data_IF_095054511332
#
_entry.id   IF_095054511332
#
_cell.length_a   1.000
_cell.length_b   1.000
_cell.length_c   1.000
_cell.angle_alpha   90.00
_cell.angle_beta   90.00
_cell.angle_gamma   90.00
#
_symmetry.space_group_name_H-M   'P 1'
#
loop_
_entity.id
_entity.type
_entity.pdbx_description
1 polymer ?
#
# COMPACT_ATOMS: atom_id res chain seq x y z
N UNK A 1 -27.78 -20.41 0.34
CA UNK A 1 -27.82 -19.90 -0.99
C UNK A 1 -27.85 -17.95 -0.82
N UNK A 2 -29.27 -17.86 -0.06
CA UNK A 2 -29.13 -16.41 0.74
C UNK A 2 -28.06 -15.26 0.79
N UNK A 3 -27.48 -15.95 2.12
CA UNK A 3 -26.07 -15.24 2.59
C UNK A 3 -25.21 -15.16 1.45
N UNK A 4 -24.90 -15.86 0.49
CA UNK A 4 -23.90 -15.67 -0.29
C UNK A 4 -24.40 -14.39 -1.29
N UNK A 5 -25.73 -14.54 -1.91
CA UNK A 5 -25.69 -13.52 -2.83
C UNK A 5 -26.14 -11.84 -2.33
N UNK A 6 -26.81 -12.10 -0.62
CA UNK A 6 -26.58 -10.70 -0.11
C UNK A 6 -25.14 -10.14 0.07
N UNK A 7 -24.28 -11.02 0.55
CA UNK A 7 -22.95 -10.69 0.35
C UNK A 7 -22.71 -9.80 -0.42
N UNK A 8 -23.11 -10.39 -1.70
CA UNK A 8 -22.30 -9.52 -3.04
C UNK A 8 -23.31 -8.34 -3.13
N UNK A 9 -24.18 -8.18 -3.38
CA UNK A 9 -25.32 -7.33 -2.66
C UNK A 9 -25.05 -6.39 -1.77
N UNK A 10 -24.83 -6.56 -0.74
CA UNK A 10 -24.10 -5.30 0.25
C UNK A 10 -22.79 -5.11 -0.19
N UNK A 11 -21.77 -5.58 -0.27
CA UNK A 11 -20.44 -4.88 -1.18
C UNK A 11 -20.31 -4.77 -2.91
N UNK A 12 -21.46 -4.59 -3.40
CA UNK A 12 -21.74 -4.66 -4.94
C UNK A 12 -20.37 -3.35 -5.49
N UNK A 13 -20.51 -2.41 -4.62
CA UNK A 13 -19.64 -1.07 -4.91
C UNK A 13 -18.09 -1.54 -4.81
N UNK A 14 -17.77 -1.87 -3.71
CA UNK A 14 -16.28 -2.45 -3.07
C UNK A 14 -16.00 -3.43 -4.26
N UNK A 15 -16.86 -4.12 -4.25
CA UNK A 15 -16.12 -5.69 -5.11
C UNK A 15 -15.30 -4.92 -7.05
N UNK A 16 -16.77 -3.82 -7.14
CA UNK A 16 -16.45 -3.31 -8.54
C UNK A 16 -15.60 -2.39 -8.17
N UNK A 17 -14.91 -1.53 -7.56
CA UNK A 17 -14.04 -0.91 -7.11
C UNK A 17 -12.34 -1.92 -7.18
N UNK A 18 -12.42 -2.85 -6.79
CA UNK A 18 -11.40 -3.61 -6.20
C UNK A 18 -11.24 -4.24 -7.90
N UNK A 19 -11.77 -4.62 -8.51
CA UNK A 19 -11.89 -5.37 -10.01
C UNK A 19 -11.66 -4.70 -10.95
N UNK A 20 -11.83 -3.20 -10.84
CA UNK A 20 -11.41 -1.68 -11.80
C UNK A 20 -9.93 -1.60 -11.60
N UNK A 21 -9.87 -1.46 -10.55
CA UNK A 21 -7.92 -1.14 -9.74
C UNK A 21 -7.48 -2.35 -10.03
N UNK A 22 -7.91 -3.43 -10.40
CA UNK A 22 -6.71 -4.71 -10.97
C UNK A 22 -6.77 -4.40 -12.56
N UNK A 23 -7.76 -4.20 -13.22
CA UNK A 23 -7.48 -3.82 -14.68
C UNK A 23 -6.80 -2.50 -14.64
N UNK A 24 -7.31 -1.69 -14.15
CA UNK A 24 -5.94 -0.54 -14.56
C UNK A 24 -4.47 -0.56 -13.80
N UNK A 25 -4.40 -1.95 -12.64
CA UNK A 25 -3.05 -1.44 -12.56
C UNK A 25 -2.46 -2.54 -13.77
N UNK A 26 -3.05 -3.56 -14.26
CA UNK A 26 -2.42 -4.09 -15.12
C UNK A 26 -2.15 -3.17 -16.48
N UNK A 27 -3.00 -2.31 -16.88
CA UNK A 27 -3.06 -2.20 -18.35
C UNK A 27 -1.47 -0.54 -18.09
N UNK A 28 -1.56 -0.32 -16.63
CA UNK A 28 -0.62 0.64 -16.56
C UNK A 28 0.85 0.25 -16.82
N UNK A 29 0.71 -1.01 -15.52
CA UNK A 29 2.46 -2.17 -15.47
C UNK A 29 2.72 -2.25 -17.15
N UNK A 30 1.88 -2.99 -17.74
CA UNK A 30 2.36 -3.24 -19.10
C UNK A 30 2.59 -2.47 -19.63
N UNK A 31 2.65 -0.87 -19.71
CA UNK A 31 3.16 -0.24 -20.76
C UNK A 31 4.52 0.63 -20.19
N UNK A 32 5.28 -0.08 -19.40
CA UNK A 32 6.44 0.13 -18.33
C UNK A 32 7.85 -0.30 -19.26
N UNK A 33 8.67 0.42 -20.02
CA UNK A 33 9.66 -0.18 -20.77
C UNK A 33 10.72 -0.87 -19.53
N UNK A 34 11.35 -2.11 -20.34
CA UNK A 34 12.15 -2.69 -19.42
C UNK A 34 13.30 -2.31 -18.58
N UNK A 35 13.69 -1.18 -18.63
CA UNK A 35 14.65 -0.53 -18.27
C UNK A 35 14.41 -0.02 -16.39
N UNK A 36 12.63 0.74 -16.87
CA UNK A 36 12.32 1.12 -15.52
C UNK A 36 11.47 -0.21 -14.21
N UNK A 37 11.62 -1.43 -14.54
CA UNK A 37 10.78 -2.61 -13.95
C UNK A 37 11.80 -2.44 -12.38
N UNK A 38 12.82 -2.18 -12.17
CA UNK A 38 13.65 -2.21 -10.85
C UNK A 38 13.27 -1.20 -10.14
N UNK A 39 13.20 0.33 -10.71
CA UNK A 39 12.38 1.59 -9.89
C UNK A 39 10.73 1.60 -9.92
N UNK A 40 10.55 0.39 -10.60
CA UNK A 40 8.75 0.37 -10.72
C UNK A 40 8.68 -0.47 -9.77
N UNK A 41 9.25 -1.81 -9.11
CA UNK A 41 9.25 -2.37 -7.89
C UNK A 41 9.13 -1.67 -6.99
N UNK A 42 10.42 -0.88 -6.75
CA UNK A 42 11.18 0.06 -5.56
C UNK A 42 9.40 1.20 -5.35
N UNK A 43 9.02 1.81 -6.20
CA UNK A 43 8.12 2.67 -6.21
C UNK A 43 7.05 2.07 -6.01
N UNK A 44 6.71 0.71 -6.46
CA UNK A 44 5.18 -0.36 -5.89
C UNK A 44 5.55 -0.64 -4.34
N UNK A 45 6.59 -0.56 -3.70
CA UNK A 45 6.83 -1.54 -2.70
C UNK A 45 7.07 0.38 -1.77
N UNK A 46 7.33 1.17 -2.47
CA UNK A 46 6.46 2.42 -1.32
C UNK A 46 5.22 2.91 -1.26
N UNK A 47 4.31 2.88 -2.37
CA UNK A 47 2.85 2.83 -2.17
C UNK A 47 2.16 1.85 -1.62
N UNK A 48 2.81 0.10 -1.41
CA UNK A 48 1.57 -0.14 -0.30
C UNK A 48 2.09 0.00 1.07
N UNK A 49 3.44 0.72 0.91
CA UNK A 49 3.44 1.82 2.62
C UNK A 49 2.55 1.92 3.44
N UNK A 50 1.08 2.47 2.38
CA UNK A 50 -0.13 2.47 2.83
C UNK A 50 -0.88 2.34 3.77
N UNK A 51 -0.14 0.23 4.19
CA UNK A 51 -0.76 0.13 5.45
C UNK A 51 -0.25 0.88 6.86
N UNK A 52 0.42 1.85 6.71
CA UNK A 52 0.51 3.17 8.27
C UNK A 52 -0.63 3.37 8.22
N UNK A 53 -1.49 3.66 7.32
CA UNK A 53 -2.86 4.18 7.34
C UNK A 53 -3.94 3.26 8.74
N UNK A 54 -3.47 1.99 7.99
CA UNK A 54 -4.13 1.29 8.97
C UNK A 54 -3.91 0.74 10.02
N UNK A 55 -2.17 0.60 10.16
CA UNK A 55 -1.62 0.81 11.55
C UNK A 55 -2.06 1.78 12.39
N UNK A 56 -2.19 3.41 12.30
CA UNK A 56 -2.58 4.39 13.15
C UNK A 56 -3.98 4.16 13.76
N UNK A 57 -4.94 4.03 12.35
CA UNK A 57 -6.76 3.25 13.13
C UNK A 57 -6.61 2.61 13.72
N UNK A 58 -6.16 1.27 13.90
CA UNK A 58 -6.10 0.40 14.64
C UNK A 58 -5.19 0.76 16.34
N UNK A 59 -4.18 1.16 16.25
CA UNK A 59 -3.64 1.84 17.51
C UNK A 59 -4.76 2.65 17.78
N UNK A 60 -4.92 3.70 17.31
CA UNK A 60 -6.29 4.71 17.79
C UNK A 60 -7.51 4.27 18.37
N UNK A 61 -7.39 2.85 18.02
CA UNK A 61 -9.15 2.05 19.04
C UNK A 61 -8.06 1.00 20.22
N UNK A 62 -7.16 1.37 20.33
CA UNK A 62 -6.81 0.21 21.54
C UNK A 62 -6.88 0.99 22.99
N UNK A 63 -7.73 0.23 23.95
CA UNK A 63 -7.68 0.85 25.16
C UNK A 63 -6.25 1.24 26.02
N UNK A 64 -6.19 2.56 26.61
CA UNK A 64 -5.25 3.00 27.12
C UNK A 64 -4.55 1.93 28.14
N UNK A 65 -5.55 0.88 28.79
CA UNK A 65 -4.96 -0.08 29.35
C UNK A 65 -4.09 -1.21 28.95
N UNK A 66 -4.51 -1.32 27.59
CA UNK A 66 -3.95 -2.46 26.98
C UNK A 66 -2.88 -2.33 26.77
N UNK A 67 -1.45 -2.47 27.55
CA UNK A 67 -0.08 -2.10 26.98
C UNK A 67 0.24 -2.81 25.98
N UNK A 68 0.19 -4.34 25.23
CA UNK A 68 0.35 -5.53 24.82
C UNK A 68 -0.04 -4.84 23.78
N UNK A 69 -1.43 -4.18 23.61
CA UNK A 69 -2.02 -3.97 22.28
C UNK A 69 -0.90 -2.58 21.62
N UNK A 70 -1.16 -1.56 22.53
CA UNK A 70 -0.26 -0.38 22.54
C UNK A 70 0.87 -0.64 21.78
N UNK A 71 1.87 -1.64 22.56
CA UNK A 71 3.14 -1.73 22.09
C UNK A 71 3.18 -2.62 20.44
N UNK A 72 2.70 -3.12 20.26
CA UNK A 72 2.34 -4.02 18.92
C UNK A 72 1.56 -2.78 18.13
N UNK A 73 0.79 -2.07 18.32
CA UNK A 73 0.63 -0.85 17.43
C UNK A 73 1.89 0.27 17.34
N UNK A 74 2.30 0.47 18.34
CA UNK A 74 3.64 1.23 18.12
C UNK A 74 4.45 0.55 17.11
N UNK A 75 4.80 -0.55 17.37
CA UNK A 75 6.17 -1.15 16.42
C UNK A 75 4.95 -1.22 14.58
N UNK A 76 3.72 -1.01 14.43
CA UNK A 76 3.05 -1.81 13.25
C UNK A 76 3.23 -0.19 12.37
N UNK A 77 2.71 1.26 13.52
CA UNK A 77 3.27 2.15 13.02
C UNK A 77 4.61 2.48 12.51
N UNK A 78 5.53 2.24 13.52
CA UNK A 78 6.94 2.26 13.30
C UNK A 78 7.51 1.68 12.29
N UNK A 79 7.25 0.42 11.52
CA UNK A 79 7.80 -0.39 10.58
C UNK A 79 7.09 0.00 9.05
N UNK A 80 5.69 0.45 9.94
CA UNK A 80 4.87 1.21 8.30
C UNK A 80 5.69 2.55 8.15
N UNK A 81 6.19 3.41 8.82
CA UNK A 81 6.87 4.65 8.73
C UNK A 81 8.23 4.18 8.06
N UNK A 82 8.86 3.33 8.43
CA UNK A 82 10.31 2.82 7.84
C UNK A 82 10.28 2.24 5.97
N UNK A 83 9.16 1.31 5.88
CA UNK A 83 8.33 1.34 4.71
C UNK A 83 8.43 1.99 3.97
N UNK A 84 7.25 3.07 4.20
CA UNK A 84 6.85 4.34 3.26
C UNK A 84 8.35 5.23 2.94
N UNK A 85 8.76 5.74 4.54
CA UNK A 85 9.96 6.48 3.73
C UNK A 85 11.04 6.15 3.02
N UNK A 86 11.36 4.70 3.12
CA UNK A 86 12.31 4.06 2.73
C UNK A 86 11.59 3.92 1.56
N UNK A 87 10.84 3.45 1.20
CA UNK A 87 10.52 3.03 -0.31
C UNK A 87 10.67 3.87 -0.65
N UNK A 88 10.18 5.51 -0.74
CA UNK A 88 10.32 6.64 -1.24
C UNK A 88 11.72 7.26 -1.47
N UNK A 89 12.42 6.76 -0.50
CA UNK A 89 13.69 7.58 -0.87
C UNK A 89 14.50 6.30 -1.40
N UNK A 90 14.26 5.15 -1.51
CA UNK A 90 15.18 4.42 -2.67
C UNK A 90 14.60 4.28 -4.43
N UNK A 91 13.22 4.68 -4.41
CA UNK A 91 12.55 5.02 -5.17
C UNK A 91 13.78 5.98 -6.30
N UNK A 92 13.17 7.73 -5.25
CA UNK A 92 13.78 8.59 -5.95
C UNK A 92 15.09 8.41 -5.66
N UNK A 93 16.34 7.80 -5.92
CA UNK A 93 17.70 7.59 -5.90
C UNK A 93 17.80 6.50 -7.40
N UNK A 94 16.71 6.09 -7.43
CA UNK A 94 16.81 5.00 -8.82
C UNK A 94 16.61 5.93 -9.55
N UNK A 95 15.93 6.45 -9.72
CA UNK A 95 14.72 7.70 -10.73
C UNK A 95 16.13 8.75 -11.17
N UNK A 96 16.88 9.16 -9.99
CA UNK A 96 17.61 10.29 -10.30
C UNK A 96 18.77 9.29 -11.52
N UNK A 97 19.34 7.94 -11.48
CA UNK A 97 20.20 7.71 -12.55
C UNK A 97 19.85 7.97 -14.27
N UNK A 98 18.39 8.34 -13.76
CA UNK A 98 17.58 8.62 -15.61
C UNK A 98 17.66 9.84 -15.47
N UNK A 99 17.82 10.96 -14.43
CA UNK A 99 18.30 11.97 -14.88
C UNK A 99 19.27 12.16 -15.89
N UNK A 100 19.39 13.26 -16.95
CA UNK A 100 19.79 13.30 -17.65
C UNK A 100 20.99 14.59 -16.81
N UNK A 101 22.32 14.04 -17.01
CA UNK A 101 23.65 14.79 -16.50
C UNK A 101 23.74 16.49 -16.55
N UNK A 102 23.42 17.35 -16.03
CA UNK A 102 23.80 19.02 -16.76
C UNK A 102 25.19 18.94 -16.96
#
# INVERSE_FOLDING_TARGET
>A
MNDFIQFFTENKEIIFIVILMIFVGVEVIGKVPAVLHTPLMSGANAIHGVVIVGAILLMLNIEPDNILGLSLGTIAVFLGTLNVVGGFVVTDRMLEMFKKKK
#
